data_IF_263818295170
#
_entry.id   IF_263818295170
#
_cell.length_a   1.000
_cell.length_b   1.000
_cell.length_c   1.000
_cell.angle_alpha   90.00
_cell.angle_beta   90.00
_cell.angle_gamma   90.00
#
_symmetry.space_group_name_H-M   'P 1'
#
loop_
_entity.id
_entity.type
_entity.pdbx_description
1 polymer ?
#
# COMPACT_ATOMS: atom_id res chain seq x y z
N UNK A 1 7.31 6.66 24.30
CA UNK A 1 7.50 7.90 23.67
C UNK A 1 7.15 8.32 22.56
N UNK A 2 6.03 7.10 21.74
CA UNK A 2 4.96 7.96 20.90
C UNK A 2 3.58 8.12 21.16
N UNK A 3 3.51 7.87 22.63
CA UNK A 3 2.26 8.16 23.48
C UNK A 3 1.98 9.75 23.57
N UNK A 4 0.57 10.14 23.39
CA UNK A 4 0.18 11.36 22.39
C UNK A 4 0.31 11.73 21.23
N UNK A 5 1.57 11.31 20.40
CA UNK A 5 1.72 11.73 19.44
C UNK A 5 0.96 12.05 18.00
N UNK A 6 1.48 12.12 17.38
CA UNK A 6 0.76 11.91 16.00
C UNK A 6 2.33 11.09 14.87
N UNK A 7 2.91 10.92 15.68
CA UNK A 7 3.80 9.59 15.00
C UNK A 7 2.72 8.35 14.41
N UNK A 8 2.86 7.63 13.16
CA UNK A 8 2.07 6.66 13.02
C UNK A 8 0.78 7.28 12.08
N UNK A 9 0.19 8.03 12.86
CA UNK A 9 -1.20 8.84 12.95
C UNK A 9 -0.93 9.79 11.21
N UNK A 10 -0.02 10.42 11.16
CA UNK A 10 0.23 11.82 10.65
C UNK A 10 2.17 11.78 9.93
N UNK A 11 2.51 11.38 11.17
CA UNK A 11 3.55 11.10 10.84
C UNK A 11 4.65 9.94 10.43
N UNK A 12 5.80 10.08 9.93
CA UNK A 12 6.78 8.78 9.86
C UNK A 12 5.22 7.30 8.95
N UNK A 13 5.71 6.90 9.32
CA UNK A 13 5.21 5.27 8.06
C UNK A 13 3.88 5.39 8.92
N UNK A 14 3.14 4.98 8.25
CA UNK A 14 1.44 5.52 8.59
C UNK A 14 1.27 3.61 9.29
N UNK A 15 0.30 3.88 10.53
CA UNK A 15 0.18 2.54 10.67
C UNK A 15 -1.47 2.31 10.48
N UNK A 16 -1.62 0.52 10.70
CA UNK A 16 -2.69 0.13 10.47
C UNK A 16 -2.92 -0.81 9.54
N UNK A 17 -2.06 -0.48 9.03
CA UNK A 17 -1.72 -2.09 7.84
C UNK A 17 -1.09 -2.96 7.84
N UNK A 18 -1.09 -4.08 7.39
CA UNK A 18 0.35 -4.96 6.70
C UNK A 18 1.13 -4.53 5.86
N UNK A 19 0.51 -3.60 5.12
CA UNK A 19 0.93 -3.20 4.04
C UNK A 19 1.16 -1.60 4.17
N UNK A 20 2.03 -1.34 5.25
CA UNK A 20 2.04 0.21 4.89
C UNK A 20 3.23 0.78 4.64
N UNK A 21 3.64 0.20 3.30
CA UNK A 21 4.68 0.67 2.59
C UNK A 21 3.87 1.42 1.62
N UNK A 22 2.79 0.46 1.16
CA UNK A 22 1.84 1.17 0.37
C UNK A 22 1.05 2.31 0.83
N UNK A 23 0.32 1.83 2.31
CA UNK A 23 -0.49 2.75 2.67
C UNK A 23 0.10 3.99 3.27
N UNK A 24 1.55 3.89 3.15
CA UNK A 24 2.05 5.72 3.63
C UNK A 24 2.27 6.09 2.42
N UNK A 25 2.45 5.51 1.43
CA UNK A 25 2.91 6.36 0.11
C UNK A 25 1.23 6.41 -0.83
N UNK A 26 0.37 5.91 -0.46
CA UNK A 26 -0.73 6.36 -0.68
C UNK A 26 -1.15 7.57 0.25
N UNK A 27 -1.10 7.90 1.24
CA UNK A 27 -1.19 8.81 2.43
C UNK A 27 -0.40 10.28 1.43
N UNK A 28 0.45 9.98 2.02
CA UNK A 28 1.42 10.94 1.01
C UNK A 28 1.26 11.37 -0.31
N UNK A 29 0.74 10.67 -0.73
CA UNK A 29 0.05 10.91 -2.88
C UNK A 29 -1.20 12.32 -2.45
N UNK A 30 -2.03 11.58 -1.22
CA UNK A 30 -3.20 12.11 -0.93
C UNK A 30 -2.91 13.46 -0.15
N UNK A 31 -1.51 13.74 0.53
CA UNK A 31 -1.23 14.68 0.96
C UNK A 31 -0.96 16.07 -0.08
N UNK A 32 -0.78 15.59 -1.37
CA UNK A 32 -0.10 16.58 -2.40
C UNK A 32 1.11 15.73 -2.89
N UNK A 33 2.09 15.43 -2.42
CA UNK A 33 3.46 14.80 -2.54
C UNK A 33 3.38 13.74 -3.73
N UNK A 34 4.54 14.21 -4.80
CA UNK A 34 4.56 13.66 -5.79
C UNK A 34 5.76 12.79 -6.24
N UNK A 35 5.89 11.46 -6.46
CA UNK A 35 6.92 10.60 -6.03
C UNK A 35 7.46 10.59 -8.01
N UNK A 36 8.94 10.20 -8.11
CA UNK A 36 9.37 9.72 -9.57
C UNK A 36 9.96 8.18 -9.72
N UNK A 37 9.01 7.90 -10.26
CA UNK A 37 10.23 6.24 -10.93
C UNK A 37 11.51 6.19 -11.87
N UNK A 38 12.46 5.55 -11.24
CA UNK A 38 13.20 5.76 -12.22
C UNK A 38 13.82 4.14 -12.40
N UNK A 39 14.29 4.07 -13.74
CA UNK A 39 14.63 2.70 -14.12
C UNK A 39 15.81 2.89 -15.16
N UNK A 40 16.96 2.83 -14.40
CA UNK A 40 18.48 3.31 -15.12
C UNK A 40 18.72 1.46 -15.41
N UNK A 41 19.58 1.45 -16.65
CA UNK A 41 19.73 0.34 -17.59
C UNK A 41 20.50 -0.66 -16.36
N UNK A 42 21.52 -0.53 -15.42
CA UNK A 42 21.83 -1.33 -14.97
C UNK A 42 20.83 -1.22 -13.65
N UNK A 43 20.43 -2.25 -13.03
CA UNK A 43 19.94 -2.46 -11.96
C UNK A 43 20.96 -2.16 -10.70
N UNK A 44 20.31 -0.80 -9.67
CA UNK A 44 20.86 -0.15 -9.10
C UNK A 44 20.86 -1.31 -7.60
N UNK A 45 19.50 -1.99 -7.34
CA UNK A 45 19.17 -2.61 -6.07
C UNK A 45 18.97 -4.10 -6.70
N UNK A 46 19.63 -5.05 -6.12
CA UNK A 46 19.49 -6.54 -6.12
C UNK A 46 19.27 -7.11 -4.77
N UNK A 47 18.11 -7.75 -4.55
CA UNK A 47 18.27 -8.97 -3.38
C UNK A 47 17.84 -10.00 -4.00
N UNK A 48 17.58 -10.98 -2.94
CA UNK A 48 17.11 -12.43 -2.93
C UNK A 48 15.81 -12.55 -3.05
N UNK A 49 15.19 -13.57 -3.73
CA UNK A 49 13.85 -13.72 -3.75
C UNK A 49 13.54 -15.37 -3.18
N UNK A 50 12.52 -15.30 -2.58
CA UNK A 50 12.33 -16.71 -2.15
C UNK A 50 12.07 -17.62 -3.06
N UNK A 51 12.79 -18.76 -2.06
CA UNK A 51 13.09 -20.05 -2.79
C UNK A 51 12.41 -20.72 -2.85
N UNK A 52 11.12 -20.73 -1.36
CA UNK A 52 10.26 -22.21 -1.81
C UNK A 52 8.58 -21.55 -1.81
N UNK A 53 8.19 -22.05 -2.00
CA UNK A 53 6.46 -21.78 -2.57
C UNK A 53 6.01 -21.49 -1.23
N UNK A 54 6.00 -21.94 -0.30
CA UNK A 54 5.42 -21.73 1.27
C UNK A 54 5.86 -20.24 1.42
N UNK A 55 7.17 -19.79 1.43
CA UNK A 55 7.28 -18.30 1.62
C UNK A 55 6.82 -17.50 0.97
N UNK A 56 6.61 -17.59 -0.79
CA UNK A 56 5.70 -17.07 -1.68
C UNK A 56 4.19 -16.94 -1.33
N UNK A 57 3.54 -17.95 -1.12
CA UNK A 57 2.51 -17.82 -0.67
C UNK A 57 2.33 -17.11 1.01
N UNK A 58 3.02 -17.19 1.60
CA UNK A 58 2.88 -16.32 3.18
C UNK A 58 3.13 -14.85 2.85
N UNK A 59 3.57 -14.53 1.73
CA UNK A 59 4.14 -13.24 0.94
C UNK A 59 2.91 -12.26 0.77
N UNK A 60 2.12 -13.44 -0.08
CA UNK A 60 0.77 -13.30 -0.94
C UNK A 60 0.16 -13.17 0.10
N UNK A 61 -0.30 -13.60 1.43
CA UNK A 61 -1.20 -13.46 2.27
C UNK A 61 -1.04 -12.37 2.95
N UNK A 62 0.31 -11.73 3.07
CA UNK A 62 0.26 -10.62 4.08
C UNK A 62 -0.22 -9.54 2.90
N UNK A 63 0.05 -9.89 2.07
CA UNK A 63 -0.22 -8.54 1.20
C UNK A 63 -1.74 -8.39 0.78
N UNK A 64 -2.09 -9.26 0.63
CA UNK A 64 -3.96 -9.31 0.62
C UNK A 64 -4.87 -9.04 1.85
N UNK A 65 -4.25 -9.48 3.04
CA UNK A 65 -5.19 -8.86 4.33
C UNK A 65 -4.18 -7.68 4.22
N UNK A 66 -3.64 -6.91 4.44
CA UNK A 66 -2.71 -5.72 4.32
C UNK A 66 -3.38 -4.53 3.49
N UNK A 67 -4.37 -5.02 2.43
CA UNK A 67 -4.48 -4.31 0.58
C UNK A 67 -6.11 -4.30 1.32
N UNK A 68 -6.52 -5.31 1.80
CA UNK A 68 -8.11 -5.47 2.56
C UNK A 68 -7.83 -4.30 3.62
N UNK A 69 -7.49 -4.52 4.79
CA UNK A 69 -7.19 -3.25 6.05
C UNK A 69 -7.49 -1.74 5.23
N UNK A 70 -6.66 -1.69 4.12
CA UNK A 70 -6.62 -0.19 3.16
C UNK A 70 -7.77 0.17 2.77
N UNK A 71 -8.53 -1.08 1.95
CA UNK A 71 -9.92 -0.73 1.21
C UNK A 71 -11.04 -0.60 2.24
N UNK A 72 -11.24 -1.45 2.92
CA UNK A 72 -11.33 -1.35 4.24
C UNK A 72 -11.87 -0.05 5.40
N UNK A 73 -10.32 0.88 5.43
CA UNK A 73 -10.39 1.52 6.46
C UNK A 73 -11.16 2.89 6.17
N UNK A 74 -11.53 3.62 7.18
CA UNK A 74 -11.16 5.42 6.76
C UNK A 74 -11.12 5.78 5.99
N UNK A 75 -9.69 6.03 5.26
CA UNK A 75 -9.04 6.27 4.62
C UNK A 75 -8.71 5.53 2.66
N UNK A 76 -9.58 4.64 2.77
CA UNK A 76 -10.37 4.20 1.58
C UNK A 76 -9.59 4.72 0.24
N UNK A 77 -9.48 3.58 -0.99
CA UNK A 77 -8.90 4.62 -1.79
C UNK A 77 -9.97 5.26 -3.07
N UNK A 78 -10.85 4.65 -2.70
CA UNK A 78 -12.67 5.22 -3.29
C UNK A 78 -12.86 6.91 -3.03
N UNK A 79 -13.52 6.42 -1.48
CA UNK A 79 -14.00 7.54 -0.96
C UNK A 79 -13.20 8.71 -0.66
N UNK A 80 -11.97 8.34 0.08
CA UNK A 80 -10.87 9.33 0.84
C UNK A 80 -9.74 9.95 -0.15
N UNK A 81 -9.08 8.36 -1.42
CA UNK A 81 -8.04 8.44 -2.81
C UNK A 81 -8.87 9.90 -3.43
N UNK A 82 -10.12 9.37 -3.74
CA UNK A 82 -10.37 9.62 -5.39
C UNK A 82 -10.74 11.05 -5.12
N UNK A 83 -10.68 12.20 -4.34
CA UNK A 83 -11.13 13.64 -4.60
C UNK A 83 -9.89 13.97 -4.18
N UNK A 84 -9.10 13.78 -3.88
CA UNK A 84 -7.73 14.15 -3.20
C UNK A 84 -6.47 13.89 -4.48
N UNK A 85 -6.57 12.40 -5.26
CA UNK A 85 -5.82 12.58 -6.34
C UNK A 85 -6.19 11.61 -7.83
N UNK A 86 -7.38 12.07 -7.65
CA UNK A 86 -8.06 11.41 -8.94
C UNK A 86 -7.63 10.50 -9.58
N UNK A 87 -7.55 10.28 -10.78
CA UNK A 87 -7.54 8.93 -11.17
C UNK A 87 -6.22 7.78 -11.02
N UNK A 88 -5.24 8.32 -10.49
CA UNK A 88 -4.59 7.68 -9.32
C UNK A 88 -5.27 6.73 -8.50
N UNK A 89 -6.12 7.03 -7.67
CA UNK A 89 -6.80 6.80 -6.76
C UNK A 89 -7.77 5.37 -7.22
N UNK A 90 -7.84 5.25 -8.63
CA UNK A 90 -8.21 4.08 -9.62
C UNK A 90 -7.29 3.09 -9.74
N UNK A 91 -5.94 3.29 -9.62
CA UNK A 91 -5.03 2.68 -9.81
C UNK A 91 -4.42 1.88 -8.40
N UNK A 92 -4.51 3.06 -6.91
CA UNK A 92 -4.71 2.04 -5.98
C UNK A 92 -5.36 1.11 -5.63
N UNK A 93 -6.60 1.51 -5.93
CA UNK A 93 -8.49 0.84 -5.76
C UNK A 93 -7.62 -0.41 -6.40
N UNK A 94 -7.14 -0.27 -7.88
CA UNK A 94 -6.77 -2.10 -8.34
C UNK A 94 -6.52 -3.14 -7.81
N UNK A 95 -5.12 -2.40 -6.85
CA UNK A 95 -4.04 -2.96 -6.01
C UNK A 95 -5.23 -3.50 -4.57
N UNK A 96 -5.90 -2.29 -3.88
CA UNK A 96 -6.58 -2.63 -2.91
C UNK A 96 -7.65 -3.95 -2.98
N UNK A 97 -8.12 -3.82 -4.17
CA UNK A 97 -9.23 -4.96 -4.66
C UNK A 97 -8.55 -6.23 -5.12
N UNK A 98 -7.47 -6.20 -4.74
CA UNK A 98 -6.60 -7.72 -5.53
C UNK A 98 -7.13 -8.72 -4.58
N UNK A 99 -7.41 -8.80 -3.76
CA UNK A 99 -8.18 -10.23 -3.05
C UNK A 99 -9.71 -10.58 -3.14
N UNK A 100 -9.92 -9.15 -3.43
CA UNK A 100 -11.77 -9.95 -3.68
C UNK A 100 -11.59 -10.60 -5.07
N UNK A 101 -10.79 -10.39 -6.50
CA UNK A 101 -11.12 -10.83 -7.55
C UNK A 101 -10.82 -12.47 -7.25
N UNK A 102 -10.42 -12.99 -6.15
CA UNK A 102 -10.20 -14.51 -5.94
C UNK A 102 -11.32 -14.76 -5.70
N UNK A 103 -12.90 -14.30 -5.25
CA UNK A 103 -14.21 -14.82 -5.42
C UNK A 103 -14.67 -15.11 -6.58
N UNK A 104 -15.01 -15.68 -7.10
CA UNK A 104 -15.67 -16.33 -8.40
C UNK A 104 -17.09 -15.45 -8.14
N UNK A 105 -17.47 -15.06 -9.76
CA UNK A 105 -19.03 -13.95 -9.25
C UNK A 105 -20.03 -15.63 -10.01
#
# INVERSE_FOLDING_TARGET
YEDRTEWGSKLGFRYGSLVEDYYTGYRLKCEGWRAIFCYPERPAFLGDAPMTLIDVLGQCKRWMVGLLEVLFSKYNTLIFGLPRIGSLALAYNYYACWAIYSIPL
#
